data_IF_719587213481
#
_entry.id   IF_719587213481
#
_cell.length_a   1.000
_cell.length_b   1.000
_cell.length_c   1.000
_cell.angle_alpha   90.00
_cell.angle_beta   90.00
_cell.angle_gamma   90.00
#
_symmetry.space_group_name_H-M   'P 1'
#
loop_
_entity.id
_entity.type
_entity.pdbx_description
1 polymer ?
#
# COMPACT_ATOMS: atom_id res chain seq x y z
N UNK A 1 5.83 -5.23 25.83
CA UNK A 1 5.05 -4.97 23.78
C UNK A 1 6.00 -4.81 23.45
N UNK A 2 6.80 -4.92 22.36
CA UNK A 2 7.89 -4.43 21.90
C UNK A 2 7.11 -4.04 20.31
N UNK A 3 6.88 -2.45 20.60
CA UNK A 3 6.22 -1.29 19.48
C UNK A 3 7.46 -1.42 18.29
N UNK A 4 7.02 -2.80 17.41
CA UNK A 4 7.63 -2.86 16.24
C UNK A 4 6.88 -2.19 15.36
N UNK A 5 7.29 -1.52 14.84
CA UNK A 5 6.76 -0.42 13.12
C UNK A 5 7.77 -1.24 11.76
N UNK A 6 7.25 -0.49 10.91
CA UNK A 6 7.38 -0.84 9.44
C UNK A 6 6.86 0.35 8.40
N UNK A 7 8.11 0.67 7.75
CA UNK A 7 8.16 1.41 6.56
C UNK A 7 7.83 0.85 4.92
N UNK A 8 6.56 1.36 4.78
CA UNK A 8 6.55 0.66 3.51
C UNK A 8 6.95 2.21 2.54
N UNK A 9 7.71 1.76 1.74
CA UNK A 9 7.90 2.50 0.20
C UNK A 9 7.43 2.28 -1.29
N UNK A 10 6.31 2.78 -1.50
CA UNK A 10 5.68 2.81 -2.74
C UNK A 10 4.29 1.88 -2.23
N UNK A 11 2.79 2.65 -2.91
CA UNK A 11 1.56 2.07 -2.57
C UNK A 11 1.43 1.64 -3.86
N UNK A 12 2.20 1.07 -4.67
CA UNK A 12 1.75 -0.13 -5.50
C UNK A 12 0.91 -1.03 -4.86
N UNK A 13 0.78 -1.93 -5.71
CA UNK A 13 -0.59 -3.61 -5.11
C UNK A 13 0.58 -4.15 -4.69
N UNK A 14 1.89 -4.38 -4.99
CA UNK A 14 2.99 -5.11 -4.16
C UNK A 14 2.68 -4.08 -2.76
N UNK A 15 3.32 -2.93 -2.02
CA UNK A 15 3.28 -2.21 -1.08
C UNK A 15 1.97 -1.84 -0.48
N UNK A 16 1.07 -2.11 -0.99
CA UNK A 16 -0.51 -1.87 -0.68
C UNK A 16 -0.99 -3.62 -0.02
N UNK A 17 -0.53 -4.68 -0.03
CA UNK A 17 -0.28 -5.88 -0.14
C UNK A 17 0.38 -5.46 1.11
N UNK A 18 1.85 -5.90 1.47
CA UNK A 18 2.81 -5.97 2.26
C UNK A 18 2.36 -5.01 3.53
N UNK A 19 1.30 -3.99 3.56
CA UNK A 19 1.09 -2.71 4.58
C UNK A 19 -0.03 -3.54 5.11
N UNK A 20 -0.83 -4.30 4.51
CA UNK A 20 -2.25 -4.89 4.85
C UNK A 20 -1.46 -5.75 5.40
N UNK A 21 -0.51 -6.84 5.42
CA UNK A 21 -0.29 -8.18 5.78
C UNK A 21 0.54 -7.84 6.88
N UNK A 22 1.26 -6.72 7.60
CA UNK A 22 1.90 -6.76 8.52
C UNK A 22 1.03 -6.10 9.78
N UNK A 23 -0.20 -5.18 9.13
CA UNK A 23 -0.66 -4.73 10.00
C UNK A 23 -1.64 -5.73 10.90
N UNK A 24 -2.06 -6.57 9.93
CA UNK A 24 -2.76 -7.70 10.31
C UNK A 24 -1.70 -8.77 11.37
N UNK A 25 -0.86 -8.47 11.33
CA UNK A 25 0.30 -9.07 12.39
C UNK A 25 0.41 -8.32 13.68
N UNK A 26 -0.27 -6.84 13.78
CA UNK A 26 -0.10 -6.09 14.57
C UNK A 26 1.18 -5.02 14.97
N UNK A 27 2.00 -4.97 13.32
CA UNK A 27 2.75 -3.96 13.32
C UNK A 27 2.12 -2.85 13.18
N UNK A 28 2.60 -1.92 13.23
CA UNK A 28 2.10 -0.32 12.92
C UNK A 28 3.30 -0.17 11.77
N UNK A 29 2.49 0.44 10.55
CA UNK A 29 3.05 0.76 9.10
C UNK A 29 2.99 1.99 8.43
N UNK A 30 4.15 2.62 8.30
CA UNK A 30 4.10 4.00 7.86
C UNK A 30 3.84 3.32 6.01
N UNK A 31 2.69 3.50 5.38
CA UNK A 31 2.95 3.21 3.80
C UNK A 31 3.12 4.67 3.06
N UNK A 32 4.23 4.71 2.28
CA UNK A 32 4.53 6.23 1.97
C UNK A 32 4.26 5.88 0.75
N UNK A 33 3.91 7.15 -0.06
CA UNK A 33 3.96 7.29 -1.52
C UNK A 33 4.45 8.33 -1.80
N UNK A 34 4.91 8.35 -3.50
CA UNK A 34 5.54 9.71 -4.02
C UNK A 34 4.33 10.47 -4.91
N UNK A 35 3.30 9.47 -5.44
CA UNK A 35 2.45 10.05 -6.27
C UNK A 35 1.39 10.25 -5.41
N UNK A 36 -0.02 11.55 -5.55
CA UNK A 36 -0.96 11.75 -4.87
C UNK A 36 -2.09 10.67 -4.93
N UNK A 37 -1.92 9.49 -5.72
CA UNK A 37 -2.80 8.22 -5.91
C UNK A 37 -1.90 7.18 -5.60
N UNK A 38 -2.80 6.29 -4.65
CA UNK A 38 -2.20 4.86 -4.60
C UNK A 38 -2.96 3.92 -5.74
N UNK A 39 -1.82 2.79 -5.83
CA UNK A 39 -2.46 1.71 -6.77
C UNK A 39 -1.37 1.50 -7.79
N UNK A 40 -0.69 2.24 -7.85
CA UNK A 40 0.84 2.14 -8.78
C UNK A 40 0.22 1.88 -10.10
N UNK A 41 1.02 1.34 -10.73
CA UNK A 41 0.64 0.76 -12.31
C UNK A 41 -0.51 -0.05 -12.60
N UNK A 42 -0.75 -0.96 -12.00
CA UNK A 42 -2.19 -1.97 -12.10
C UNK A 42 -2.83 -1.08 -12.71
N UNK A 43 -3.77 -0.54 -12.31
CA UNK A 43 -5.02 0.60 -12.65
C UNK A 43 -4.71 1.69 -14.01
N UNK A 44 -3.23 1.04 -14.58
CA UNK A 44 -3.06 2.16 -15.59
C UNK A 44 -3.19 1.04 -16.90
N UNK A 45 -3.28 -0.51 -16.33
CA UNK A 45 -2.89 -1.37 -17.40
C UNK A 45 -4.62 -1.82 -17.67
N UNK A 46 -4.79 -1.77 -19.48
CA UNK A 46 -6.18 -2.23 -20.09
C UNK A 46 -6.83 -3.67 -19.27
N UNK A 47 -6.16 -4.41 -19.11
CA UNK A 47 -6.55 -6.09 -18.70
C UNK A 47 -5.80 -6.64 -17.62
N UNK A 48 -6.18 -7.41 -16.73
CA UNK A 48 -5.35 -8.47 -16.12
C UNK A 48 -5.27 -9.75 -16.63
N UNK A 49 -3.97 -9.89 -17.20
CA UNK A 49 -3.54 -11.82 -17.71
C UNK A 49 -3.72 -12.45 -16.65
N UNK A 50 -4.43 -13.86 -16.48
CA UNK A 50 -5.06 -14.47 -17.34
C UNK A 50 -6.87 -13.93 -17.22
N UNK A 51 -6.62 -13.76 -16.42
CA UNK A 51 -8.42 -13.34 -15.60
C UNK A 51 -9.32 -12.48 -16.65
N UNK A 52 -8.43 -11.34 -17.44
CA UNK A 52 -9.09 -10.51 -18.37
C UNK A 52 -9.79 -9.73 -17.12
N UNK A 53 -9.71 -9.47 -16.04
CA UNK A 53 -10.60 -8.73 -14.93
C UNK A 53 -9.78 -7.09 -15.37
N UNK A 54 -10.72 -6.32 -14.55
CA UNK A 54 -10.58 -4.78 -14.80
C UNK A 54 -9.94 -4.38 -13.62
N UNK A 55 -8.25 -3.90 -14.11
CA UNK A 55 -7.42 -3.55 -12.96
C UNK A 55 -7.73 -2.55 -11.65
N UNK A 56 -8.86 -1.16 -12.35
CA UNK A 56 -9.08 -0.44 -11.50
C UNK A 56 -9.86 -1.41 -10.42
N UNK A 57 -10.79 -2.44 -10.47
CA UNK A 57 -11.75 -2.79 -9.49
C UNK A 57 -11.22 -3.72 -8.95
N UNK A 58 -9.47 -4.45 -9.20
CA UNK A 58 -8.64 -5.51 -8.51
C UNK A 58 -8.08 -4.49 -7.59
N UNK A 59 -7.52 -3.22 -7.80
CA UNK A 59 -7.10 -2.55 -6.72
C UNK A 59 -8.11 -1.31 -5.82
N UNK A 60 -8.74 -1.10 -6.09
CA UNK A 60 -10.10 -1.18 -5.34
C UNK A 60 -10.61 -2.12 -4.62
N UNK A 61 -10.10 -2.95 -4.41
CA UNK A 61 -10.59 -4.12 -3.37
C UNK A 61 -10.16 -4.38 -2.44
N UNK A 62 -8.51 -4.07 -3.09
CA UNK A 62 -7.68 -3.60 -2.05
C UNK A 62 -7.68 -2.58 -1.02
N UNK A 63 -7.42 -1.58 -1.86
CA UNK A 63 -7.76 -0.46 -1.00
C UNK A 63 -8.27 -0.29 -0.11
N UNK A 64 -9.79 -0.44 -0.04
CA UNK A 64 -11.17 -0.96 0.88
C UNK A 64 -10.66 -0.97 2.32
N UNK A 65 -9.11 -2.13 2.29
CA UNK A 65 -8.66 -2.33 3.54
C UNK A 65 -7.69 -1.19 4.17
N UNK A 66 -7.50 -0.29 3.55
CA UNK A 66 -6.67 1.23 4.21
C UNK A 66 -7.08 1.68 5.07
N UNK A 67 -8.30 2.53 4.73
CA UNK A 67 -8.20 3.64 4.97
C UNK A 67 -9.62 4.34 6.58
N UNK A 68 -9.49 2.19 7.18
CA UNK A 68 -10.21 2.38 8.47
C UNK A 68 -9.19 1.63 8.91
N UNK A 69 -8.15 1.15 8.57
CA UNK A 69 -6.93 0.24 9.67
C UNK A 69 -6.49 1.07 10.47
N UNK A 70 -6.24 0.88 11.82
CA UNK A 70 -5.53 1.86 12.94
C UNK A 70 -4.33 1.29 12.94
N UNK A 71 -3.62 0.37 12.13
CA UNK A 71 -2.54 -0.54 12.39
C UNK A 71 -1.43 0.56 10.41
N UNK A 72 -2.16 0.98 9.82
CA UNK A 72 -1.73 1.43 8.88
C UNK A 72 -1.76 3.37 8.27
N UNK A 73 -0.67 4.22 8.79
CA UNK A 73 -0.75 5.50 8.02
C UNK A 73 -0.28 5.06 6.95
N UNK A 74 -1.34 6.09 5.95
CA UNK A 74 -0.93 6.40 4.51
C UNK A 74 -0.66 7.69 4.42
N UNK A 75 0.74 8.12 4.04
CA UNK A 75 1.56 9.66 3.29
C UNK A 75 1.42 9.33 2.23
N UNK A 76 0.89 9.88 1.03
CA UNK A 76 0.60 9.96 -0.20
C UNK A 76 1.47 11.60 -0.11
N UNK A 77 2.12 11.91 -1.74
CA UNK A 77 2.62 12.75 -2.19
C UNK A 77 3.87 13.06 -1.19
N UNK A 78 4.03 11.66 -0.62
CA UNK A 78 5.78 12.33 0.01
C UNK A 78 6.86 11.19 -0.67
N UNK A 79 7.96 11.59 -0.30
CA UNK A 79 9.62 10.44 -1.08
C UNK A 79 9.80 10.60 0.40
N UNK A 80 10.63 9.19 0.19
CA UNK A 80 11.97 9.45 1.76
C UNK A 80 13.16 10.02 1.30
N UNK A 81 13.76 10.98 1.94
CA UNK A 81 14.78 12.08 1.64
C UNK A 81 15.86 10.81 2.09
N UNK A 82 15.54 10.10 3.07
CA UNK A 82 17.10 9.30 3.79
C UNK A 82 16.86 8.44 4.35
N UNK A 83 17.54 7.49 4.75
CA UNK A 83 17.37 6.25 5.88
C UNK A 83 18.50 6.50 6.33
N UNK A 84 18.86 6.00 8.00
CA UNK A 84 19.79 6.41 8.49
C UNK A 84 19.57 5.12 9.95
N UNK A 85 20.83 4.47 10.16
CA UNK A 85 20.53 3.15 11.42
C UNK A 85 22.20 3.37 11.77
#
# INVERSE_FOLDING_TARGET
MSNHSALVIGAGVAGLQAAIDLANMGVHVHLVEKEPRLGGHVPLLHKVFPTQENPEELVKQILEKIPNNPNITVVPYSEIESVQG
#
